data_IF_745063182422
#
_entry.id   IF_745063182422
#
_cell.length_a   1.000
_cell.length_b   1.000
_cell.length_c   1.000
_cell.angle_alpha   90.00
_cell.angle_beta   90.00
_cell.angle_gamma   90.00
#
_symmetry.space_group_name_H-M   'P 1'
#
loop_
_entity.id
_entity.type
_entity.pdbx_description
1 polymer ?
#
# COMPACT_ATOMS: atom_id res chain seq x y z
N UNK A 1 -6.88 14.02 -5.73
CA UNK A 1 -8.04 13.56 -4.97
C UNK A 1 -7.54 13.00 -3.22
N UNK A 2 -6.64 12.66 -2.83
CA UNK A 2 -6.36 12.87 -1.15
C UNK A 2 -6.45 14.10 -0.44
N UNK A 3 -5.95 15.23 -0.95
CA UNK A 3 -6.01 16.44 -0.56
C UNK A 3 -7.66 16.79 -0.37
N UNK A 4 -8.01 16.65 -1.38
CA UNK A 4 -10.06 17.34 -1.19
C UNK A 4 -10.40 16.37 0.20
N UNK A 5 -10.15 15.28 0.02
CA UNK A 5 -10.16 14.39 1.46
C UNK A 5 -9.55 14.75 2.93
N UNK A 6 -8.61 15.37 2.74
CA UNK A 6 -8.26 15.29 3.73
C UNK A 6 -9.08 16.96 4.44
N UNK A 7 -9.20 17.79 3.53
CA UNK A 7 -10.07 19.14 4.04
C UNK A 7 -11.57 18.87 4.11
N UNK A 8 -12.04 17.81 3.67
CA UNK A 8 -13.49 17.39 3.93
C UNK A 8 -13.25 16.38 5.44
N UNK A 9 -12.13 15.44 5.05
CA UNK A 9 -12.19 14.67 6.44
C UNK A 9 -12.26 15.87 7.79
N UNK A 10 -10.86 16.76 7.74
CA UNK A 10 -11.14 17.70 8.51
C UNK A 10 -12.57 18.48 9.09
N UNK A 11 -13.13 19.15 8.23
CA UNK A 11 -14.60 19.31 8.42
C UNK A 11 -15.63 18.69 9.04
N UNK A 12 -15.28 17.56 8.96
CA UNK A 12 -16.49 16.56 9.53
C UNK A 12 -15.93 15.86 10.98
N UNK A 13 -14.70 16.33 11.46
CA UNK A 13 -14.03 15.53 12.64
C UNK A 13 -13.91 14.53 12.38
N UNK A 14 -12.97 14.16 11.28
CA UNK A 14 -12.92 12.13 10.62
C UNK A 14 -11.76 12.44 10.63
N UNK A 15 -10.67 12.38 12.20
CA UNK A 15 -9.62 12.74 12.23
C UNK A 15 -8.30 11.93 11.57
N UNK A 16 -9.16 10.79 12.03
CA UNK A 16 -7.99 9.26 11.88
C UNK A 16 -8.03 8.72 10.24
N UNK A 17 -9.30 9.53 9.73
CA UNK A 17 -9.18 9.39 7.73
C UNK A 17 -8.36 10.60 7.47
N UNK A 18 -8.28 11.68 7.75
CA UNK A 18 -7.61 12.91 7.63
C UNK A 18 -5.89 12.08 7.79
N UNK A 19 -5.52 11.67 8.89
CA UNK A 19 -4.34 11.59 8.97
C UNK A 19 -3.70 10.36 7.96
N UNK A 20 -4.46 9.41 7.84
CA UNK A 20 -4.45 8.09 6.92
C UNK A 20 -4.49 8.94 5.01
N UNK A 21 -5.04 10.04 4.91
CA UNK A 21 -4.48 10.53 3.35
C UNK A 21 -3.07 11.65 3.38
N UNK A 22 -3.01 12.05 4.67
CA UNK A 22 -1.83 12.64 4.77
C UNK A 22 -1.08 12.28 4.71
N UNK A 23 -0.37 10.68 5.42
CA UNK A 23 0.46 9.92 5.13
C UNK A 23 0.29 9.23 3.26
N UNK A 24 -1.08 9.05 2.80
CA UNK A 24 -0.66 8.86 1.42
C UNK A 24 0.06 9.96 0.95
N UNK A 25 -0.63 10.97 1.04
CA UNK A 25 0.20 12.36 0.27
C UNK A 25 1.64 12.09 0.38
N UNK A 26 2.19 12.02 1.33
CA UNK A 26 3.54 12.06 2.27
C UNK A 26 4.27 10.72 1.43
N UNK A 27 4.00 9.66 1.18
CA UNK A 27 4.33 8.49 0.56
C UNK A 27 4.15 8.47 -0.82
N UNK A 28 3.43 9.07 -1.23
CA UNK A 28 2.97 9.72 -2.91
C UNK A 28 4.24 10.63 -3.45
N UNK A 29 4.47 11.73 -2.47
CA UNK A 29 5.94 12.56 -2.74
C UNK A 29 7.12 11.83 -2.49
N UNK A 30 7.52 11.26 -1.61
CA UNK A 30 9.11 10.36 -1.51
C UNK A 30 8.81 9.37 -2.44
N UNK A 31 7.80 8.62 -3.11
CA UNK A 31 7.72 7.81 -3.91
C UNK A 31 8.31 8.41 -5.44
N UNK A 32 7.21 9.34 -5.75
CA UNK A 32 7.87 10.06 -6.59
C UNK A 32 9.19 10.79 -6.74
N UNK A 33 9.36 11.32 -5.62
CA UNK A 33 11.10 11.66 -5.52
C UNK A 33 12.20 10.53 -5.43
N UNK A 34 11.89 9.32 -5.09
CA UNK A 34 13.30 8.51 -5.23
C UNK A 34 12.84 7.42 -6.49
N UNK A 35 11.80 7.54 -7.27
CA UNK A 35 11.60 7.28 -8.38
C UNK A 35 12.79 7.79 -9.43
N UNK A 36 12.69 9.59 -9.09
CA UNK A 36 12.95 10.41 -10.32
C UNK A 36 14.39 10.18 -9.63
N UNK A 37 14.94 9.87 -8.39
CA UNK A 37 16.40 9.85 -8.44
C UNK A 37 16.46 8.86 -9.23
N UNK A 38 15.79 7.72 -8.86
CA UNK A 38 16.64 6.11 -9.70
C UNK A 38 16.74 6.34 -11.04
N UNK A 39 15.75 7.07 -12.04
CA UNK A 39 15.99 7.36 -13.25
C UNK A 39 16.95 8.34 -13.27
N UNK A 40 17.45 9.36 -12.90
CA UNK A 40 18.51 10.05 -13.00
C UNK A 40 19.86 9.71 -12.72
N UNK A 41 20.06 8.62 -11.90
CA UNK A 41 20.99 7.51 -11.52
C UNK A 41 21.23 6.48 -12.60
N UNK A 42 20.23 6.13 -12.98
CA UNK A 42 20.14 5.36 -14.57
C UNK A 42 20.70 5.94 -15.97
N UNK A 43 20.39 7.24 -15.83
CA UNK A 43 20.43 8.22 -17.32
C UNK A 43 22.07 8.72 -16.79
N UNK A 44 22.80 8.69 -15.56
CA UNK A 44 24.00 9.03 -15.43
C UNK A 44 25.28 7.75 -15.64
N UNK A 45 24.17 6.43 -16.39
CA UNK A 45 25.58 5.62 -16.38
C UNK A 45 25.80 4.52 -14.98
N UNK A 46 25.65 4.99 -14.13
CA UNK A 46 25.90 4.74 -12.57
C UNK A 46 25.11 3.26 -12.42
N UNK A 47 24.13 2.73 -12.85
CA UNK A 47 23.61 1.55 -13.15
C UNK A 47 23.42 0.79 -14.33
N UNK A 48 23.83 -0.31 -14.68
CA UNK A 48 24.07 -1.48 -16.06
C UNK A 48 23.02 -1.04 -17.00
N UNK A 49 22.70 -0.57 -18.13
CA UNK A 49 22.17 -0.14 -19.15
C UNK A 49 21.10 -0.75 -19.39
N UNK A 50 20.98 -2.16 -18.48
CA UNK A 50 19.35 -2.47 -18.47
C UNK A 50 18.71 -2.38 -17.59
N UNK A 51 19.24 -1.70 -16.19
CA UNK A 51 18.76 -2.04 -14.96
C UNK A 51 17.12 -1.37 -14.77
N UNK A 52 16.18 -2.06 -15.03
CA UNK A 52 14.66 -1.33 -14.58
C UNK A 52 14.68 -0.71 -13.29
N UNK A 53 14.39 0.83 -13.17
CA UNK A 53 13.54 0.83 -12.12
C UNK A 53 13.02 0.22 -10.91
N UNK A 54 11.92 -0.67 -11.32
CA UNK A 54 11.44 -2.19 -10.76
C UNK A 54 12.82 -2.98 -10.75
N UNK A 55 12.86 -3.66 -9.59
CA UNK A 55 13.69 -4.58 -8.76
C UNK A 55 13.07 -5.23 -7.72
N UNK A 56 14.01 -6.52 -7.90
CA UNK A 56 13.27 -7.50 -6.74
C UNK A 56 14.08 -7.34 -5.32
N UNK A 57 13.14 -7.24 -4.16
CA UNK A 57 13.71 -7.11 -2.78
C UNK A 57 14.75 -7.86 -2.52
N UNK A 58 15.79 -7.26 -1.45
CA UNK A 58 16.55 -8.41 -1.50
C UNK A 58 16.49 -9.19 -0.43
N UNK A 59 16.87 -10.54 -0.27
CA UNK A 59 16.65 -11.86 0.57
C UNK A 59 16.12 -10.78 2.09
N UNK A 60 17.50 -9.87 2.72
CA UNK A 60 17.88 -9.19 3.65
C UNK A 60 16.80 -8.43 3.78
N UNK A 61 15.80 -7.79 3.09
CA UNK A 61 14.68 -6.78 3.48
C UNK A 61 13.43 -7.64 4.13
N UNK A 62 13.12 -8.84 3.80
CA UNK A 62 11.84 -9.82 4.17
C UNK A 62 11.98 -9.65 5.84
N UNK A 63 12.83 -10.06 6.45
CA UNK A 63 12.38 -9.94 7.80
C UNK A 63 12.49 -8.51 8.71
N UNK A 64 12.98 -7.53 8.02
CA UNK A 64 12.48 -5.86 8.56
C UNK A 64 10.90 -5.64 8.16
N UNK A 65 10.75 -6.00 7.05
CA UNK A 65 9.64 -5.97 6.40
C UNK A 65 8.51 -6.52 6.93
N UNK A 66 8.58 -7.75 7.09
CA UNK A 66 7.63 -9.18 8.42
C UNK A 66 7.53 -7.66 9.86
N UNK A 67 8.64 -7.96 9.94
CA UNK A 67 8.69 -7.46 11.88
C UNK A 67 7.92 -5.69 11.48
N UNK A 68 8.20 -4.93 10.28
CA UNK A 68 7.44 -3.47 10.55
C UNK A 68 5.75 -4.08 10.12
N UNK A 69 5.56 -4.84 9.50
CA UNK A 69 3.95 -5.50 9.01
C UNK A 69 3.68 -5.85 10.41
N UNK A 70 4.13 -6.39 11.57
CA UNK A 70 3.72 -7.26 12.83
C UNK A 70 3.40 -6.29 13.73
N UNK A 71 4.53 -4.95 13.78
CA UNK A 71 4.14 -3.93 14.45
C UNK A 71 3.39 -2.68 14.04
N UNK A 72 3.42 -2.78 12.97
CA UNK A 72 2.12 -1.88 12.01
C UNK A 72 0.84 -2.36 12.84
N UNK A 73 0.21 -3.65 11.85
CA UNK A 73 -0.85 -4.53 12.45
C UNK A 73 -1.05 -4.28 13.76
N UNK A 74 -0.25 -4.94 15.06
CA UNK A 74 -0.70 -4.18 16.31
C UNK A 74 -0.56 -3.00 16.69
N UNK A 75 -0.16 -2.20 16.14
CA UNK A 75 0.00 -0.64 16.33
C UNK A 75 -1.55 -0.19 16.68
N UNK A 76 -1.95 -0.49 14.76
CA UNK A 76 -3.49 -0.03 14.37
C UNK A 76 -4.36 -0.82 14.66
N UNK A 77 -4.02 -2.59 15.04
CA UNK A 77 -5.12 -2.56 15.46
C UNK A 77 -5.82 -2.64 17.59
N UNK A 78 -4.66 -1.89 17.83
CA UNK A 78 -4.86 -1.54 19.05
C UNK A 78 -5.00 -0.32 19.38
N UNK A 79 -5.10 0.76 18.45
CA UNK A 79 -5.65 2.16 18.09
C UNK A 79 -6.96 2.08 17.84
N UNK A 80 -7.49 1.19 16.53
CA UNK A 80 -8.94 1.24 16.30
C UNK A 80 -9.36 0.46 17.27
N UNK A 81 -9.12 -0.05 18.36
CA UNK A 81 -9.98 -1.04 19.47
C UNK A 81 -10.23 0.09 20.55
N UNK A 82 -9.28 1.08 20.64
CA UNK A 82 -9.09 2.15 21.98
C UNK A 82 -10.23 3.14 21.15
N UNK A 83 -10.67 3.04 19.63
CA UNK A 83 -11.61 4.31 19.00
C UNK A 83 -12.87 3.84 18.89
N UNK A 84 -12.97 2.28 18.90
CA UNK A 84 -14.33 1.56 19.31
C UNK A 84 -14.90 1.69 18.09
N UNK A 85 -13.97 1.95 16.75
CA UNK A 85 -14.65 2.08 15.51
C UNK A 85 -14.73 1.09 14.73
N UNK A 86 -14.40 -0.07 15.40
CA UNK A 86 -14.17 -1.89 14.63
C UNK A 86 -14.45 -2.87 15.29
N UNK A 87 -16.02 -3.36 14.30
CA UNK A 87 -16.15 -4.89 15.28
C UNK A 87 -15.08 -6.11 15.49
N UNK A 88 -14.35 -5.54 14.15
CA UNK A 88 -13.08 -6.57 13.33
C UNK A 88 -12.00 -5.85 13.33
N UNK A 89 -11.43 -5.01 14.47
CA UNK A 89 -9.99 -4.10 14.53
C UNK A 89 -9.08 -4.99 14.42
N UNK A 90 -8.80 -6.01 14.95
CA UNK A 90 -7.56 -6.78 13.65
C UNK A 90 -7.40 -7.54 12.39
N UNK A 91 -8.52 -7.59 11.51
CA UNK A 91 -8.65 -7.05 10.31
C UNK A 91 -8.24 -5.94 9.79
N UNK A 92 -9.24 -5.36 9.78
CA UNK A 92 -9.17 -4.01 9.82
C UNK A 92 -7.60 -3.30 9.88
N UNK A 93 -6.75 -3.54 11.08
CA UNK A 93 -5.92 -3.34 11.47
C UNK A 93 -4.58 -4.24 10.55
N UNK A 94 -4.96 -5.24 10.21
CA UNK A 94 -3.79 -6.22 9.20
C UNK A 94 -3.80 -5.13 7.81
N UNK A 95 -4.99 -5.10 7.50
CA UNK A 95 -5.40 -4.59 6.17
C UNK A 95 -4.72 -3.45 6.10
N UNK A 96 -4.69 -2.56 7.00
CA UNK A 96 -4.33 -1.08 6.66
C UNK A 96 -2.61 -1.18 7.38
N UNK A 97 -1.99 -1.92 8.10
CA UNK A 97 -0.84 -2.25 7.63
C UNK A 97 -0.17 -3.02 6.53
N UNK A 98 -0.73 -3.45 5.89
CA UNK A 98 -0.44 -4.28 4.45
C UNK A 98 -0.57 -3.06 3.51
N UNK A 99 -1.64 -1.74 3.39
CA UNK A 99 -1.57 -0.97 2.41
C UNK A 99 -0.15 0.43 2.88
N UNK A 100 0.69 0.25 4.31
CA UNK A 100 1.37 1.24 5.09
C UNK A 100 2.56 0.56 3.84
N UNK A 101 2.79 -0.97 4.13
CA UNK A 101 3.92 -1.86 3.79
C UNK A 101 3.89 -1.88 2.59
N UNK A 102 2.88 -1.81 1.92
CA UNK A 102 2.81 -2.08 0.63
C UNK A 102 3.17 -0.52 -0.41
N UNK A 103 2.64 0.31 0.41
CA UNK A 103 3.10 1.76 -0.62
C UNK A 103 4.44 2.40 0.17
N UNK A 104 5.14 1.44 0.80
CA UNK A 104 6.40 1.83 1.23
C UNK A 104 7.34 0.84 0.40
N UNK A 105 7.03 -0.20 0.08
CA UNK A 105 7.87 -1.04 -1.24
C UNK A 105 7.58 -0.55 -2.99
N UNK A 106 6.07 -0.27 -2.87
CA UNK A 106 6.37 0.84 -4.14
C UNK A 106 7.13 1.72 -4.28
N UNK A 107 7.18 2.62 -3.37
CA UNK A 107 7.88 3.41 -3.01
C UNK A 107 10.00 3.22 -3.86
N UNK A 108 10.18 1.80 -3.29
CA UNK A 108 11.46 1.39 -3.78
C UNK A 108 11.22 0.86 -4.87
N UNK A 109 10.35 0.71 -5.36
CA UNK A 109 9.91 -0.19 -6.89
C UNK A 109 10.49 -1.05 -6.47
N UNK A 110 9.93 -1.82 -5.91
CA UNK A 110 10.25 -3.82 -5.29
C UNK A 110 8.77 -4.24 -5.79
N UNK A 111 8.86 -4.99 -6.89
CA UNK A 111 7.45 -6.00 -7.72
C UNK A 111 6.67 -6.66 -6.24
N UNK A 112 7.51 -7.00 -5.43
CA UNK A 112 6.55 -7.73 -4.18
C UNK A 112 5.34 -7.05 -3.45
N UNK A 113 5.43 -5.56 -3.63
CA UNK A 113 4.75 -5.06 -3.65
C UNK A 113 2.85 -5.10 -3.55
N UNK A 114 2.79 -5.95 -4.91
CA UNK A 114 2.32 -6.24 -5.23
C UNK A 114 1.17 -7.68 -4.52
N UNK A 115 2.03 -8.13 -3.31
CA UNK A 115 1.71 -9.57 -3.36
C UNK A 115 1.12 -8.72 -2.00
N UNK A 116 1.20 -7.47 -1.42
CA UNK A 116 0.40 -7.17 -0.33
C UNK A 116 -1.35 -6.76 -0.80
N UNK A 117 -1.47 -5.85 -2.16
CA UNK A 117 -2.66 -5.55 -3.21
C UNK A 117 -3.32 -7.28 -2.90
N UNK A 118 -2.59 -8.38 -3.69
CA UNK A 118 -3.38 -9.78 -3.61
C UNK A 118 -3.76 -10.04 -2.23
N UNK A 119 -3.36 -9.98 -1.23
CA UNK A 119 -3.81 -10.33 0.21
C UNK A 119 -5.15 -9.38 0.25
N UNK A 120 -4.72 -7.95 -0.04
CA UNK A 120 -6.08 -6.88 0.74
C UNK A 120 -6.82 -6.93 0.02
N UNK A 121 -7.13 -7.00 -1.44
CA UNK A 121 -8.11 -6.85 -2.03
C UNK A 121 -9.01 -8.06 -2.08
N UNK A 122 -8.48 -9.18 -1.92
CA UNK A 122 -9.88 -10.25 -1.57
C UNK A 122 -10.75 -9.87 -0.20
N UNK A 123 -10.00 -9.81 0.84
CA UNK A 123 -10.33 -9.42 2.13
C UNK A 123 -11.29 -8.11 1.71
N UNK A 124 -11.08 -7.51 1.57
CA UNK A 124 -12.14 -6.40 1.16
C UNK A 124 -13.34 -6.33 0.22
N UNK A 125 -13.22 -7.09 -0.86
CA UNK A 125 -14.20 -8.07 -1.49
C UNK A 125 -15.22 -8.51 -0.51
N UNK A 126 -14.96 -9.24 0.42
CA UNK A 126 -15.53 -10.12 1.32
C UNK A 126 -16.30 -8.70 2.09
N UNK A 127 -15.47 -7.85 2.90
CA UNK A 127 -16.11 -6.87 3.65
C UNK A 127 -17.05 -6.54 3.34
N UNK A 128 -16.71 -5.87 1.74
CA UNK A 128 -17.41 -5.16 0.89
C UNK A 128 -19.34 -5.76 0.67
N UNK A 129 -18.80 -6.92 0.64
CA UNK A 129 -20.38 -7.93 0.49
C UNK A 129 -20.87 -8.11 1.97
N UNK A 130 -20.18 -8.37 2.94
CA UNK A 130 -20.82 -8.27 4.47
C UNK A 130 -21.46 -7.27 4.72
N UNK A 131 -21.23 -5.86 4.35
CA UNK A 131 -21.19 -4.72 4.56
C UNK A 131 -22.58 -4.43 3.18
N UNK A 132 -22.72 -4.88 2.46
CA UNK A 132 -24.02 -4.45 1.61
C UNK A 132 -23.48 -3.75 0.38
N UNK A 133 -21.97 -3.28 0.71
CA UNK A 133 -21.40 -2.73 -0.68
C UNK A 133 -21.15 -2.78 -1.46
N UNK A 134 -22.41 -3.32 -2.72
CA UNK A 134 -21.95 -4.29 -3.61
C UNK A 134 -21.10 -3.89 -5.15
N UNK A 135 -21.59 -2.17 -4.77
CA UNK A 135 -20.95 -1.38 -6.00
C UNK A 135 -19.22 -1.75 -5.33
N UNK A 136 -18.53 -1.16 -4.54
CA UNK A 136 -17.52 -1.21 -3.75
C UNK A 136 -16.99 -2.26 -3.89
N UNK A 137 -18.18 -3.34 -3.93
CA UNK A 137 -17.26 -4.81 -4.17
C UNK A 137 -16.99 -5.27 -5.26
N UNK A 138 -17.55 -4.84 -6.52
CA UNK A 138 -17.11 -5.13 -7.72
C UNK A 138 -15.63 -4.27 -8.07
N UNK A 139 -15.21 -2.98 -7.81
CA UNK A 139 -14.67 -2.15 -7.76
C UNK A 139 -13.46 -3.23 -7.08
N UNK A 140 -13.22 -4.10 -6.00
CA UNK A 140 -12.15 -4.47 -5.50
C UNK A 140 -11.78 -5.54 -6.44
N UNK A 141 -13.05 -6.48 -6.76
CA UNK A 141 -13.05 -7.56 -7.85
C UNK A 141 -11.91 -7.29 -9.19
N UNK A 142 -12.04 -6.20 -9.89
CA UNK A 142 -11.34 -5.47 -10.71
C UNK A 142 -9.83 -5.08 -10.32
N UNK A 143 -9.61 -4.53 -8.83
CA UNK A 143 -8.35 -4.27 -8.35
C UNK A 143 -7.72 -5.95 -7.95
N UNK A 144 -8.41 -6.99 -7.46
CA UNK A 144 -7.82 -8.17 -7.51
C UNK A 144 -7.22 -8.63 -9.32
N UNK A 145 -7.78 -8.32 -9.67
CA UNK A 145 -6.91 -8.78 -11.54
C UNK A 145 -5.98 -7.63 -11.72
N UNK A 146 -5.90 -6.61 -11.75
CA UNK A 146 -5.11 -5.80 -11.54
C UNK A 146 -3.96 -5.73 -10.87
N UNK A 147 -3.89 -6.10 -9.29
CA UNK A 147 -3.11 -6.62 -8.99
C UNK A 147 -2.14 -7.86 -9.06
N UNK A 148 -3.09 -8.73 -9.61
CA UNK A 148 -2.58 -10.15 -10.17
C UNK A 148 -1.32 -9.59 -11.54
N UNK A 149 -1.87 -8.67 -12.66
CA UNK A 149 -1.58 -8.20 -13.48
C UNK A 149 -0.63 -7.67 -13.58
N UNK A 150 -0.38 -6.32 -12.66
CA UNK A 150 0.77 -5.93 -12.17
C UNK A 150 1.83 -6.68 -11.23
N UNK A 151 1.25 -7.66 -10.84
CA UNK A 151 2.40 -8.74 -10.08
C UNK A 151 3.30 -9.10 -11.34
N UNK A 152 2.52 -9.78 -12.20
CA UNK A 152 2.98 -10.55 -13.39
C UNK A 152 3.62 -9.59 -14.33
N UNK A 153 3.29 -8.54 -14.55
CA UNK A 153 4.35 -7.58 -15.20
C UNK A 153 5.34 -7.47 -14.85
N UNK A 154 5.10 -6.69 -13.71
CA UNK A 154 6.71 -6.08 -13.03
C UNK A 154 7.90 -6.95 -12.83
N UNK A 155 6.96 -8.09 -12.39
CA UNK A 155 8.56 -9.49 -12.30
C UNK A 155 9.22 -9.95 -13.37
N UNK A 156 8.90 -9.61 -14.30
CA UNK A 156 9.16 -9.61 -16.29
C UNK A 156 10.00 -8.71 -16.39
N UNK A 157 9.69 -7.37 -15.66
CA UNK A 157 10.05 -6.26 -15.85
C UNK A 157 11.88 -6.19 -15.12
N UNK A 158 11.73 -6.87 -14.04
CA UNK A 158 12.29 -7.28 -13.07
C UNK A 158 13.69 -8.32 -13.11
N UNK A 159 13.61 -8.89 -14.29
CA UNK A 159 14.32 -10.27 -14.29
C UNK A 159 15.40 -9.51 -15.55
#
# INVERSE_FOLDING_TARGET
MPLFYIYLFFHNALYANAVINIYYVGASIYGFLNWKKMEAEKAKGQKDEGASVISSMPKRAWWPILGLLAICTAVLTWVLQLLGESNVALLDGFTAALNVVGMYMLAKGWYQQWLCWIIVEPIMVVMSLITGMYPTAVMYVVYCVIAVLGYLRWRREAR
#
